data_IF_960399488370
#
_entry.id   IF_960399488370
#
_cell.length_a   1.000
_cell.length_b   1.000
_cell.length_c   1.000
_cell.angle_alpha   90.00
_cell.angle_beta   90.00
_cell.angle_gamma   90.00
#
_symmetry.space_group_name_H-M   'P 1'
#
loop_
_entity.id
_entity.type
_entity.pdbx_description
1 polymer ?
#
# COMPACT_ATOMS: atom_id res chain seq x y z
N UNK A 1 -13.57 -2.18 -15.72
CA UNK A 1 -14.32 -2.23 -14.76
C UNK A 1 -14.15 -1.75 -13.83
N UNK A 2 -14.79 -0.56 -13.16
CA UNK A 2 -14.71 0.16 -12.30
C UNK A 2 -14.65 -0.39 -10.87
N UNK A 3 -14.30 -0.66 -9.25
CA UNK A 3 -14.59 -0.78 -8.66
C UNK A 3 -15.22 -0.08 -7.47
N UNK A 4 -15.74 -0.03 -6.75
CA UNK A 4 -15.93 0.99 -5.48
C UNK A 4 -14.93 -0.15 -4.09
N UNK A 5 -14.98 1.02 -3.22
CA UNK A 5 -14.47 0.76 -1.66
C UNK A 5 -15.24 -0.33 -0.93
N UNK A 6 -16.95 -0.46 -1.72
CA UNK A 6 -17.78 -1.34 -1.06
C UNK A 6 -17.64 -2.62 -1.69
N UNK A 7 -16.72 -3.29 -3.01
CA UNK A 7 -16.66 -4.29 -3.48
C UNK A 7 -15.50 -4.82 -3.30
N UNK A 8 -15.04 -4.56 -2.23
CA UNK A 8 -13.20 -4.83 -2.01
C UNK A 8 -14.26 -5.82 -1.13
N UNK A 9 -13.44 -6.81 -0.60
CA UNK A 9 -13.59 -8.22 0.24
C UNK A 9 -12.53 -8.29 1.39
N UNK A 10 -12.52 -7.13 2.40
CA UNK A 10 -12.27 -7.51 3.28
C UNK A 10 -12.26 -8.56 4.62
N UNK A 11 -13.44 -9.23 4.53
CA UNK A 11 -14.19 -10.04 5.21
C UNK A 11 -13.08 -11.17 5.09
N UNK A 12 -12.87 -11.75 3.94
CA UNK A 12 -12.31 -12.83 4.01
C UNK A 12 -10.97 -12.89 4.70
N UNK A 13 -10.39 -11.29 4.88
CA UNK A 13 -8.71 -11.79 5.42
C UNK A 13 -9.22 -10.70 6.79
N UNK A 14 -10.50 -10.82 7.16
CA UNK A 14 -10.20 -10.67 8.71
C UNK A 14 -10.35 -9.06 9.43
N UNK A 15 -11.19 -8.19 8.26
CA UNK A 15 -11.32 -6.87 8.23
C UNK A 15 -10.14 -6.13 7.53
N UNK A 16 -9.66 -6.80 6.48
CA UNK A 16 -8.09 -5.62 6.03
C UNK A 16 -7.56 -6.80 5.16
N UNK A 17 -7.08 -6.09 4.11
CA UNK A 17 -6.41 -6.86 2.64
C UNK A 17 -5.76 -5.88 2.65
N UNK A 18 -3.84 -7.32 1.92
CA UNK A 18 -3.04 -6.34 1.61
C UNK A 18 -3.19 -5.94 0.62
N UNK A 19 -1.83 -4.83 0.31
CA UNK A 19 -1.77 -4.08 -0.53
C UNK A 19 -0.23 -3.67 -0.91
N UNK A 20 -0.20 -4.34 -2.76
CA UNK A 20 1.65 -4.32 -2.95
C UNK A 20 1.47 -2.39 -3.33
N UNK A 21 2.52 -1.66 -2.96
CA UNK A 21 3.29 -0.76 -3.52
C UNK A 21 3.99 -1.13 -4.53
N UNK A 22 3.31 -0.16 -5.57
CA UNK A 22 4.64 0.14 -7.11
C UNK A 22 4.62 1.33 -7.63
N UNK A 23 5.79 1.49 -7.97
CA UNK A 23 6.48 3.06 -8.48
C UNK A 23 5.60 3.06 -9.39
N UNK A 24 5.25 4.07 -10.10
CA UNK A 24 4.37 4.33 -11.24
C UNK A 24 4.98 4.59 -12.27
N UNK A 25 6.68 5.13 -11.98
CA UNK A 25 7.39 5.34 -12.96
C UNK A 25 8.33 4.06 -13.63
N UNK A 26 8.84 3.39 -12.34
CA UNK A 26 10.11 2.23 -12.65
C UNK A 26 9.44 0.93 -12.41
N UNK A 27 7.97 0.89 -12.11
CA UNK A 27 7.67 -0.28 -11.91
C UNK A 27 7.87 -1.24 -10.61
N UNK A 28 9.01 -0.99 -9.86
CA UNK A 28 9.25 -1.53 -8.98
C UNK A 28 8.56 -1.78 -7.93
N UNK A 29 8.84 -2.83 -6.86
CA UNK A 29 7.72 -2.98 -5.79
C UNK A 29 8.57 -2.68 -4.97
N UNK A 30 7.59 -1.66 -4.01
CA UNK A 30 8.07 -0.80 -2.76
C UNK A 30 8.03 -1.38 -1.75
N UNK A 31 6.86 -1.93 -1.31
CA UNK A 31 6.38 -2.58 0.13
C UNK A 31 5.48 -3.28 -0.07
N UNK A 32 5.43 -4.16 0.66
CA UNK A 32 3.62 -5.02 1.08
C UNK A 32 3.43 -4.10 2.52
N UNK A 33 2.02 -4.08 2.46
CA UNK A 33 0.79 -3.36 3.50
C UNK A 33 -0.38 -3.51 3.54
N UNK A 34 -0.79 -3.56 4.67
CA UNK A 34 -2.41 -4.00 4.54
C UNK A 34 -3.06 -2.63 4.65
N UNK A 35 -4.36 -2.69 4.16
CA UNK A 35 -5.71 -1.73 4.22
C UNK A 35 -6.87 -2.27 4.98
N UNK A 36 -7.30 -1.61 5.88
CA UNK A 36 -8.53 -1.88 6.05
C UNK A 36 -9.55 -0.56 5.03
N UNK A 37 -11.18 -0.94 5.61
CA UNK A 37 -11.79 0.31 5.21
C UNK A 37 -11.38 1.31 5.05
N UNK A 38 -11.40 1.88 6.37
CA UNK A 38 -11.00 3.05 6.76
C UNK A 38 -9.93 3.89 6.22
N UNK A 39 -8.59 3.16 5.57
CA UNK A 39 -7.74 3.41 5.16
C UNK A 39 -7.54 3.32 4.18
N UNK A 40 -8.01 2.78 3.50
CA UNK A 40 -8.52 2.54 1.77
C UNK A 40 -9.84 4.04 1.41
N UNK A 41 -10.30 4.07 2.46
CA UNK A 41 -11.29 5.54 2.18
C UNK A 41 -10.46 6.75 2.23
N UNK A 42 -9.41 7.52 3.48
CA UNK A 42 -8.76 7.94 3.38
C UNK A 42 -7.32 8.12 2.01
N UNK A 43 -7.10 6.58 1.87
CA UNK A 43 -6.33 6.65 0.57
C UNK A 43 -6.99 7.61 -0.64
N UNK A 44 -8.22 7.47 -0.72
CA UNK A 44 -8.76 7.72 -1.95
C UNK A 44 -8.96 9.54 -1.81
N UNK A 45 -9.49 9.70 -0.59
CA UNK A 45 -9.64 11.35 -0.05
C UNK A 45 -8.77 12.26 0.07
N UNK A 46 -7.29 11.31 0.73
CA UNK A 46 -6.28 12.02 0.67
C UNK A 46 -5.01 12.22 -0.60
N UNK A 47 -5.54 11.10 -1.51
CA UNK A 47 -4.31 10.66 -2.43
C UNK A 47 -3.30 10.91 -2.53
N UNK A 48 -2.96 10.12 -0.68
CA UNK A 48 -1.52 9.63 -0.31
C UNK A 48 -2.06 8.30 0.28
N UNK A 49 -0.63 7.09 0.34
CA UNK A 49 -1.10 5.76 0.80
C UNK A 49 -1.23 5.95 2.63
N UNK A 50 -2.34 5.24 2.69
CA UNK A 50 -2.73 4.95 4.03
C UNK A 50 -2.95 3.73 4.29
N UNK A 51 -2.76 3.20 5.32
CA UNK A 51 -2.61 1.74 5.92
C UNK A 51 -2.84 1.49 7.04
N UNK A 52 -2.99 0.43 7.23
CA UNK A 52 -3.33 -0.05 8.98
C UNK A 52 -2.44 -0.70 9.18
N UNK A 53 -1.92 -0.27 10.84
CA UNK A 53 -0.92 -0.94 11.32
C UNK A 53 -1.63 -2.33 11.70
N UNK A 54 -1.15 -3.94 11.58
CA UNK A 54 -1.75 -4.78 12.35
C UNK A 54 -1.34 -5.11 13.23
N UNK A 55 0.35 -4.97 14.12
CA UNK A 55 1.09 -4.30 15.30
C UNK A 55 0.13 -3.73 16.18
N UNK A 56 0.33 -2.43 15.63
CA UNK A 56 -0.36 -1.08 16.27
C UNK A 56 -1.83 -0.96 16.66
N UNK A 57 -2.46 -1.78 15.74
CA UNK A 57 -4.10 -1.75 16.08
C UNK A 57 -4.61 -0.17 15.41
N UNK A 58 -3.68 0.39 14.79
CA UNK A 58 -4.35 1.75 14.04
C UNK A 58 -3.70 2.31 12.90
N UNK A 59 -4.15 3.60 12.05
CA UNK A 59 -4.02 4.06 10.74
C UNK A 59 -2.99 4.79 10.61
N UNK A 60 -2.30 4.90 10.09
CA UNK A 60 -1.28 5.53 9.89
C UNK A 60 -0.96 6.17 8.16
N UNK A 61 -0.44 7.29 7.78
CA UNK A 61 0.12 7.66 6.35
C UNK A 61 1.35 7.77 5.91
N UNK A 62 1.79 6.97 4.86
CA UNK A 62 3.08 7.10 4.60
C UNK A 62 3.65 8.00 4.70
N UNK A 63 4.59 8.40 5.52
CA UNK A 63 5.67 9.61 5.37
C UNK A 63 5.25 11.11 6.15
N UNK A 64 4.39 10.25 6.85
CA UNK A 64 3.69 11.56 8.08
C UNK A 64 5.15 12.07 8.75
N UNK A 65 5.88 11.41 9.30
CA UNK A 65 7.28 11.70 10.44
C UNK A 65 8.36 12.19 9.65
N UNK A 66 8.41 11.25 8.48
CA UNK A 66 9.45 11.26 7.39
C UNK A 66 9.68 12.07 6.61
N UNK A 67 8.72 12.64 5.77
CA UNK A 67 8.28 13.62 4.43
C UNK A 67 8.19 12.46 3.15
N UNK A 68 8.87 11.06 3.09
CA UNK A 68 8.98 10.44 2.44
C UNK A 68 7.24 9.87 2.10
N UNK A 69 6.38 10.72 1.68
CA UNK A 69 5.17 10.36 1.26
C UNK A 69 4.99 9.67 -0.69
N UNK A 70 3.91 9.13 -0.38
CA UNK A 70 3.55 8.27 -1.44
C UNK A 70 2.19 8.66 -2.32
N UNK A 71 1.96 9.32 -3.35
CA UNK A 71 1.02 10.16 -3.78
C UNK A 71 0.46 9.33 -4.94
N UNK A 72 -1.23 8.33 -4.68
CA UNK A 72 -1.10 7.30 -5.35
C UNK A 72 -2.03 8.27 -6.81
N UNK A 73 -1.18 7.26 -8.22
CA UNK A 73 -1.70 7.98 -9.35
C UNK A 73 -2.91 6.51 -9.65
N UNK A 74 -3.07 5.66 -9.44
CA UNK A 74 -3.77 4.83 -9.21
C UNK A 74 -3.95 4.00 -8.54
N UNK A 75 -5.19 3.08 -8.18
CA UNK A 75 -5.60 1.72 -7.22
C UNK A 75 -6.29 0.63 -8.53
N UNK A 76 -5.13 -0.35 -8.29
CA UNK A 76 -5.53 -1.89 -8.91
C UNK A 76 -5.87 -2.41 -8.22
N UNK A 77 -6.96 -3.18 -8.45
CA UNK A 77 -7.96 -4.55 -7.72
C UNK A 77 -7.77 -5.74 -8.27
N UNK A 78 -7.34 -6.24 -7.62
CA UNK A 78 -7.62 -7.81 -8.23
C UNK A 78 -8.65 -8.76 -8.65
N UNK A 79 -8.96 -10.02 -8.93
CA UNK A 79 -9.95 -10.49 -9.80
C UNK A 79 -11.25 -11.10 -8.76
N UNK A 80 -10.61 -11.49 -7.82
CA UNK A 80 -11.79 -11.99 -6.78
C UNK A 80 -11.42 -10.45 -5.72
N UNK A 81 -10.84 -9.33 -5.69
CA UNK A 81 -11.44 -7.99 -4.84
C UNK A 81 -10.86 -8.18 -3.41
N UNK A 82 -10.22 -9.22 -2.93
CA UNK A 82 -9.06 -9.04 -1.92
C UNK A 82 -7.97 -8.92 -1.44
N UNK A 83 -7.36 -8.59 -2.79
CA UNK A 83 -5.96 -7.90 -2.90
C UNK A 83 -5.71 -6.29 -3.96
N UNK A 84 -4.91 -5.66 -3.10
CA UNK A 84 -4.75 -4.03 -4.44
C UNK A 84 -3.51 -4.06 -4.54
N UNK A 85 -3.40 -2.99 -5.37
CA UNK A 85 -2.05 -2.17 -6.13
C UNK A 85 -2.35 -1.07 -5.83
N UNK A 86 -1.71 -0.31 -4.91
CA UNK A 86 -1.18 1.27 -5.21
C UNK A 86 -0.06 1.11 -5.70
N UNK A 87 -0.68 2.14 -7.08
CA UNK A 87 0.78 2.79 -8.17
C UNK A 87 0.96 4.25 -7.49
N UNK A 88 2.13 4.13 -7.04
CA UNK A 88 2.36 5.86 -6.23
C UNK A 88 3.32 6.43 -7.64
N UNK A 89 3.71 7.83 -7.01
CA UNK A 89 4.72 8.52 -6.85
C UNK A 89 5.54 8.61 -5.65
N UNK A 90 6.79 7.89 -5.90
CA UNK A 90 7.23 8.02 -4.00
C UNK A 90 8.10 9.51 -3.75
N UNK A 91 7.90 10.10 -2.68
CA UNK A 91 8.66 11.67 -2.68
C UNK A 91 10.22 10.64 -1.44
N UNK A 92 10.82 9.87 -1.50
CA UNK A 92 11.88 9.44 -0.92
C UNK A 92 11.96 7.84 -0.63
N UNK A 93 12.92 7.12 -0.11
CA UNK A 93 12.90 5.72 -0.15
C UNK A 93 11.56 5.74 0.78
N UNK A 94 10.66 4.27 0.24
CA UNK A 94 9.73 3.41 1.15
C UNK A 94 10.22 3.15 1.90
N UNK A 95 11.68 2.88 2.40
CA UNK A 95 12.39 1.84 3.43
C UNK A 95 12.51 2.63 4.95
N UNK A 96 12.46 1.89 6.30
CA UNK A 96 12.49 3.11 6.84
C UNK A 96 14.17 2.95 7.37
N UNK A 97 14.79 2.27 6.60
CA UNK A 97 16.52 1.99 6.54
C UNK A 97 17.06 3.08 5.76
N UNK A 98 16.01 3.89 4.94
CA UNK A 98 16.90 4.79 3.81
C UNK A 98 16.71 3.78 2.32
N UNK A 99 16.91 2.62 2.20
CA UNK A 99 16.77 1.62 1.31
C UNK A 99 15.48 2.47 -0.06
N UNK A 100 15.26 1.80 -0.95
CA UNK A 100 14.37 2.86 -2.26
C UNK A 100 13.28 1.61 -1.75
N UNK A 101 13.43 0.47 -1.86
CA UNK A 101 12.12 -0.46 -1.70
C UNK A 101 12.44 -1.19 -0.37
N UNK A 102 11.13 -2.14 0.51
CA UNK A 102 11.55 -3.13 1.69
C UNK A 102 12.19 -4.57 1.36
N UNK A 103 12.23 -4.74 -0.31
CA UNK A 103 12.66 -5.81 -1.17
C UNK A 103 14.03 -5.81 -1.77
N UNK A 104 14.89 -5.13 -0.22
CA UNK A 104 16.14 -4.74 -0.77
C UNK A 104 17.02 -6.47 -0.74
N UNK A 105 16.64 -7.65 0.01
CA UNK A 105 17.08 -8.73 0.22
C UNK A 105 16.63 -9.45 -0.36
N UNK A 106 17.94 -10.85 -0.94
CA UNK A 106 17.79 -11.98 -1.55
C UNK A 106 17.48 -13.09 -0.91
N UNK A 107 17.05 -14.06 -0.96
CA UNK A 107 16.76 -15.58 -0.70
C UNK A 107 17.96 -16.32 -1.31
N UNK A 108 18.93 -16.62 -0.06
CA UNK A 108 20.16 -17.74 -0.68
C UNK A 108 19.30 -18.53 -1.40
N UNK A 109 19.92 -19.06 -2.93
CA UNK A 109 19.34 -20.17 -3.28
C UNK A 109 20.87 -21.09 -2.98
N UNK A 110 20.40 -22.67 -2.94
CA UNK A 110 21.28 -23.38 -2.69
C UNK A 110 21.98 -23.86 -3.74
#
# INVERSE_FOLDING_TARGET
MEQNVSNIDFSKSGGIVPVIVQDANTKEILTLAYTNKESLERTLSTGNSWFWSRSRKKLWMKGEESGNTQKIKEILVDCDSDALIYVVEPQGPACHTGERTCFHNSLKSK
#
